data_IF_789598284223
#
_entry.id   IF_789598284223
#
_cell.length_a   1.000
_cell.length_b   1.000
_cell.length_c   1.000
_cell.angle_alpha   90.00
_cell.angle_beta   90.00
_cell.angle_gamma   90.00
#
_symmetry.space_group_name_H-M   'P 1'
#
loop_
_entity.id
_entity.type
_entity.pdbx_description
1 polymer ?
#
# COMPACT_ATOMS: atom_id res chain seq x y z
N UNK A 1 0.53 24.85 -2.24
CA UNK A 1 0.11 26.00 -3.05
C UNK A 1 1.86 26.61 -2.85
N UNK A 2 2.48 26.30 -1.94
CA UNK A 2 4.20 27.14 -1.66
C UNK A 2 5.01 25.92 -2.61
N UNK A 3 4.47 24.71 -3.34
CA UNK A 3 5.12 24.21 -4.02
C UNK A 3 4.53 24.19 -5.20
N UNK A 4 3.63 24.98 -5.82
CA UNK A 4 3.13 24.95 -7.19
C UNK A 4 1.95 23.81 -7.27
N UNK A 5 1.33 23.43 -6.35
CA UNK A 5 0.51 22.23 -6.68
C UNK A 5 -0.57 23.09 -6.23
N UNK A 6 -2.16 22.89 -6.73
CA UNK A 6 -3.39 24.12 -6.74
C UNK A 6 -3.87 23.59 -5.04
N UNK A 7 -3.76 22.77 -4.75
CA UNK A 7 -4.02 22.15 -3.24
C UNK A 7 -2.77 20.96 -2.68
N UNK A 8 -3.28 21.34 -1.39
CA UNK A 8 -2.48 20.33 -0.75
C UNK A 8 -2.93 19.25 -0.74
N UNK A 9 -1.80 17.76 -1.19
CA UNK A 9 -2.20 16.57 -1.31
C UNK A 9 -2.66 15.28 -0.41
N UNK A 10 -3.68 14.48 -0.92
CA UNK A 10 -3.65 13.59 0.01
C UNK A 10 -2.03 12.45 0.66
N UNK A 11 -2.07 12.45 1.87
CA UNK A 11 -1.02 11.47 1.92
C UNK A 11 -1.01 10.29 0.99
N UNK A 12 0.21 10.36 0.25
CA UNK A 12 0.22 9.00 -0.34
C UNK A 12 -0.04 7.74 0.40
N UNK A 13 0.55 7.02 1.39
CA UNK A 13 0.17 6.07 2.21
C UNK A 13 -1.45 5.62 2.79
N UNK A 14 -2.21 7.01 3.20
CA UNK A 14 -3.80 7.57 3.04
C UNK A 14 -4.16 6.80 1.32
N UNK A 15 -3.77 6.74 0.63
CA UNK A 15 -4.41 6.48 -0.96
C UNK A 15 -4.14 5.24 -1.31
N UNK A 16 -2.59 4.93 -0.79
CA UNK A 16 -2.59 3.34 -0.25
C UNK A 16 -3.55 2.80 0.12
N UNK A 17 -3.84 2.98 1.40
CA UNK A 17 -4.66 1.78 1.97
C UNK A 17 -6.13 2.47 2.00
N UNK A 18 -6.91 3.47 0.74
CA UNK A 18 -8.09 3.16 0.47
C UNK A 18 -8.24 2.21 -0.83
N UNK A 19 -7.15 2.37 -1.54
CA UNK A 19 -6.96 1.67 -2.79
C UNK A 19 -6.86 0.13 -2.42
N UNK A 20 -6.22 -0.42 -1.45
CA UNK A 20 -5.63 -1.59 -1.33
C UNK A 20 -6.86 -2.39 0.09
N UNK A 21 -7.45 -1.02 0.65
CA UNK A 21 -8.79 -1.95 1.37
C UNK A 21 -9.71 -2.24 0.60
N UNK A 22 -9.93 -1.57 -0.77
CA UNK A 22 -11.32 -2.10 -1.71
C UNK A 22 -11.05 -3.44 -2.10
N UNK A 23 -9.45 -3.76 -2.40
CA UNK A 23 -8.95 -5.17 -2.72
C UNK A 23 -9.01 -6.07 -1.88
N UNK A 24 -9.97 -6.29 -0.61
CA UNK A 24 -9.77 -6.90 0.07
C UNK A 24 -10.91 -8.14 0.11
N UNK A 25 -12.14 -7.62 0.29
CA UNK A 25 -13.10 -8.78 -0.32
C UNK A 25 -12.77 -9.54 -1.49
N UNK A 26 -12.40 -9.20 -2.05
CA UNK A 26 -11.83 -9.84 -3.56
C UNK A 26 -10.95 -10.90 -3.52
N UNK A 27 -9.72 -10.59 -2.85
CA UNK A 27 -8.50 -10.90 -3.25
C UNK A 27 -7.96 -11.65 -1.72
N UNK A 28 -7.93 -11.13 -1.26
CA UNK A 28 -7.48 -11.62 0.50
C UNK A 28 -8.26 -11.88 1.71
N UNK A 29 -9.54 -11.44 1.57
CA UNK A 29 -10.34 -12.08 2.75
C UNK A 29 -10.02 -13.01 2.80
N UNK A 30 -9.89 -14.40 2.21
CA UNK A 30 -9.56 -15.60 2.95
C UNK A 30 -8.08 -16.03 2.77
N UNK A 31 -7.31 -15.29 2.77
CA UNK A 31 -5.76 -15.16 2.79
C UNK A 31 -5.14 -15.53 3.64
N UNK A 32 -4.33 -16.41 4.17
CA UNK A 32 -3.72 -16.81 5.08
C UNK A 32 -2.47 -16.11 5.31
N UNK A 33 -1.95 -15.03 4.62
CA UNK A 33 -1.15 -13.84 4.46
C UNK A 33 -0.81 -13.49 3.51
N UNK A 34 -0.40 -11.65 3.62
CA UNK A 34 0.03 -11.00 2.96
C UNK A 34 1.37 -10.94 2.17
N UNK A 35 2.12 -11.53 1.22
CA UNK A 35 3.43 -12.28 1.29
C UNK A 35 4.82 -11.19 1.03
N UNK A 36 4.20 -10.01 0.21
CA UNK A 36 4.85 -8.95 0.18
C UNK A 36 4.53 -8.33 -1.38
N UNK A 37 5.05 -7.31 -1.93
CA UNK A 37 4.68 -6.50 -2.60
C UNK A 37 5.93 -5.87 -3.52
N UNK A 38 5.72 -5.68 -4.42
CA UNK A 38 6.26 -4.92 -5.50
C UNK A 38 6.25 -3.83 -6.54
N UNK A 39 6.85 -3.09 -7.26
CA UNK A 39 6.79 -2.01 -8.10
C UNK A 39 6.00 -1.01 -7.91
N UNK A 40 5.84 -0.64 -6.72
CA UNK A 40 4.58 0.21 -5.74
C UNK A 40 4.97 1.86 -6.66
N UNK A 41 3.82 1.94 -7.06
CA UNK A 41 4.21 3.96 -7.74
C UNK A 41 3.12 4.71 -7.80
N UNK A 42 2.93 6.07 -7.11
CA UNK A 42 2.64 6.86 -6.95
C UNK A 42 2.52 7.41 -8.31
N UNK A 43 1.39 7.41 -9.28
CA UNK A 43 1.45 8.30 -10.07
C UNK A 43 0.59 10.04 -10.51
N UNK A 44 -0.43 10.11 -10.13
CA UNK A 44 -1.30 11.32 -10.05
C UNK A 44 -1.55 11.74 -8.48
N UNK A 45 -1.81 13.05 -8.55
CA UNK A 45 -1.57 13.46 -6.93
C UNK A 45 -3.51 13.02 -6.83
N UNK A 46 -3.74 12.70 -5.64
CA UNK A 46 -5.04 12.53 -4.45
C UNK A 46 -5.18 13.65 -3.94
N UNK A 47 -6.35 14.14 -4.34
CA UNK A 47 -6.82 15.70 -3.43
C UNK A 47 -8.13 15.04 -2.25
N UNK A 48 -8.59 16.18 -1.93
CA UNK A 48 -9.36 16.09 -0.90
C UNK A 48 -10.87 15.94 -2.19
N UNK A 49 -11.92 15.79 -1.60
CA UNK A 49 -12.88 15.31 -2.73
C UNK A 49 -12.50 14.36 -3.82
N UNK A 50 -11.05 13.90 -4.43
CA UNK A 50 -11.27 12.77 -4.82
C UNK A 50 -12.25 11.76 -4.56
N UNK A 51 -12.94 10.72 -5.64
CA UNK A 51 -13.07 9.43 -5.42
C UNK A 51 -12.15 8.27 -5.99
N UNK A 52 -11.81 7.61 -5.08
CA UNK A 52 -10.91 6.07 -5.40
C UNK A 52 -11.35 4.99 -5.97
N UNK A 53 -11.26 4.35 -6.74
CA UNK A 53 -11.58 2.99 -7.24
C UNK A 53 -10.19 2.12 -8.20
N UNK A 54 -10.72 0.57 -7.26
CA UNK A 54 -9.46 -0.22 -7.46
C UNK A 54 -10.35 -1.08 -8.42
N UNK A 55 -9.10 -1.54 -9.57
CA UNK A 55 -9.11 -2.95 -10.12
C UNK A 55 -7.88 -3.66 -9.81
N UNK A 56 -8.24 -4.56 -10.00
CA UNK A 56 -6.85 -5.78 -9.94
C UNK A 56 -6.95 -7.19 -11.01
N UNK A 57 -5.77 -7.75 -11.23
CA UNK A 57 -5.47 -8.32 -12.47
C UNK A 57 -4.31 -9.69 -11.97
N UNK A 58 -4.90 -10.59 -12.05
CA UNK A 58 -4.05 -12.05 -11.49
C UNK A 58 -3.27 -12.26 -12.55
N UNK A 59 -1.88 -11.85 -12.38
CA UNK A 59 -0.67 -11.88 -12.96
C UNK A 59 0.04 -13.32 -12.66
N UNK A 60 -0.60 -14.15 -11.88
CA UNK A 60 0.35 -15.17 -11.75
C UNK A 60 -0.29 -15.92 -10.71
N UNK A 61 -0.35 -17.43 -10.80
CA UNK A 61 -0.89 -18.42 -9.42
C UNK A 61 0.85 -19.55 -9.41
N UNK A 62 0.74 -19.87 -8.22
CA UNK A 62 1.19 -21.01 -8.23
C UNK A 62 0.50 -21.76 -6.74
N UNK A 63 0.39 -23.14 -6.63
CA UNK A 63 0.14 -23.99 -5.93
C UNK A 63 1.31 -24.05 -5.07
N UNK A 64 1.10 -24.11 -3.20
CA UNK A 64 1.88 -24.76 -2.47
C UNK A 64 2.16 -26.27 -2.32
N UNK A 65 3.35 -26.53 -1.49
CA UNK A 65 3.81 -28.29 -1.65
C UNK A 65 2.77 -28.55 -0.47
N UNK A 66 2.03 -27.99 0.13
CA UNK A 66 1.19 -28.58 1.14
C UNK A 66 -0.07 -29.21 0.17
N UNK A 67 0.12 -28.30 -0.57
CA UNK A 67 -1.53 -28.62 -1.89
C UNK A 67 -2.78 -28.01 -1.28
N UNK A 68 -2.70 -27.47 -0.06
CA UNK A 68 -3.68 -26.94 0.63
C UNK A 68 -4.04 -25.25 0.78
N UNK A 69 -3.36 -24.66 -0.10
CA UNK A 69 -3.11 -23.18 -0.51
C UNK A 69 -2.17 -23.21 -1.56
N UNK A 70 -2.34 -21.91 -2.20
CA UNK A 70 -1.49 -21.30 -2.92
C UNK A 70 -1.62 -20.01 -3.15
N UNK A 71 -0.05 -19.39 -3.96
CA UNK A 71 0.43 -17.95 -4.20
C UNK A 71 -0.60 -17.49 -5.17
N UNK A 72 -0.99 -16.24 -4.55
CA UNK A 72 -1.77 -15.66 -6.26
C UNK A 72 -0.98 -13.76 -6.13
N UNK A 73 -1.01 -14.04 -7.01
CA UNK A 73 -0.04 -12.55 -7.80
C UNK A 73 -1.05 -11.81 -8.89
N UNK A 74 -1.27 -10.72 -8.22
CA UNK A 74 -2.20 -9.30 -8.32
C UNK A 74 -1.44 -8.11 -8.75
N UNK A 75 -1.57 -7.74 -9.95
CA UNK A 75 -1.23 -6.15 -9.77
C UNK A 75 -2.69 -5.75 -9.69
N UNK A 76 -2.81 -4.56 -8.73
CA UNK A 76 -3.69 -3.59 -8.54
C UNK A 76 -3.35 -1.53 -9.20
N UNK A 77 -4.64 -1.36 -9.77
CA UNK A 77 -4.50 -0.24 -10.00
C UNK A 77 -5.30 0.82 -9.38
N UNK A 78 -5.33 2.06 -8.44
CA UNK A 78 -5.86 2.73 -8.46
C UNK A 78 -6.22 3.63 -9.24
N UNK A 79 -7.42 4.54 -9.45
CA UNK A 79 -7.95 5.37 -10.40
C UNK A 79 -8.53 6.51 -9.75
N UNK A 80 -8.83 7.65 -9.92
CA UNK A 80 -9.59 8.20 -9.19
C UNK A 80 -11.14 8.72 -10.52
N UNK A 81 -11.76 9.40 -10.21
CA UNK A 81 -12.76 9.82 -10.99
C UNK A 81 -12.98 10.21 -12.33
N UNK A 82 -11.83 10.87 -12.64
CA UNK A 82 -11.16 11.06 -14.11
C UNK A 82 -10.56 9.81 -14.86
N UNK A 83 -10.12 9.14 -13.93
CA UNK A 83 -9.87 7.74 -14.77
C UNK A 83 -8.68 7.87 -14.74
N UNK A 84 -7.59 8.94 -14.39
CA UNK A 84 -6.40 8.81 -14.29
C UNK A 84 -6.06 7.82 -13.15
N UNK A 85 -4.62 7.13 -13.28
CA UNK A 85 -3.86 6.55 -12.06
C UNK A 85 -3.42 7.07 -11.54
N UNK A 86 -3.97 6.80 -10.07
CA UNK A 86 -3.05 7.18 -9.10
C UNK A 86 -1.85 6.61 -8.44
N UNK A 87 -2.63 5.08 -8.43
CA UNK A 87 -1.39 4.00 -7.98
C UNK A 87 -1.29 3.16 -8.70
N UNK A 88 -0.62 1.99 -9.12
CA UNK A 88 0.02 0.44 -9.83
C UNK A 88 0.70 0.23 -8.69
N UNK A 89 0.77 -1.13 -8.10
CA UNK A 89 1.69 -2.04 -7.22
C UNK A 89 1.12 -3.68 -7.93
N UNK A 90 1.99 -4.00 -7.43
CA UNK A 90 2.15 -5.90 -7.24
C UNK A 90 2.15 -6.44 -6.38
N UNK A 91 1.35 -7.15 -5.74
CA UNK A 91 1.30 -7.95 -4.17
C UNK A 91 1.02 -9.37 -4.75
N UNK A 92 1.48 -10.17 -3.42
CA UNK A 92 1.23 -11.56 -3.63
C UNK A 92 0.82 -11.96 -2.22
N UNK A 93 -0.30 -13.48 -2.36
CA UNK A 93 -1.62 -13.22 -0.91
C UNK A 93 -0.96 -14.97 -1.30
N UNK A 94 -0.98 -15.45 0.28
CA UNK A 94 -0.93 -16.83 0.05
C UNK A 94 -2.40 -17.18 0.43
N UNK A 95 -3.11 -17.71 -0.30
CA UNK A 95 -4.82 -18.25 -0.36
C UNK A 95 -4.84 -19.51 -0.16
N UNK A 96 -5.98 -19.79 0.87
CA UNK A 96 -6.45 -21.67 0.91
C UNK A 96 -7.47 -21.94 -0.37
N UNK A 97 -7.06 -23.22 -0.70
CA UNK A 97 -8.09 -23.89 -1.77
C UNK A 97 -9.31 -23.76 -1.20
N UNK A 98 -10.03 -23.83 -2.24
CA UNK A 98 -11.36 -24.34 -1.41
C UNK A 98 -11.70 -25.71 -1.54
N UNK A 99 -11.00 -26.74 -2.56
CA UNK A 99 -11.11 -28.10 -2.85
C UNK A 99 -9.51 -28.35 -2.52
N UNK A 100 -8.79 -29.35 -1.66
CA UNK A 100 -7.92 -29.62 -1.72
C UNK A 100 -7.48 -30.52 -2.56
N UNK A 101 -8.67 -31.40 -3.22
CA UNK A 101 -8.41 -32.07 -4.42
C UNK A 101 -8.49 -31.47 -5.72
N UNK A 102 -9.08 -30.52 -5.75
CA UNK A 102 -8.94 -29.94 -6.94
C UNK A 102 -7.24 -29.80 -7.85
N UNK A 103 -7.18 -29.80 -9.14
CA UNK A 103 -5.87 -30.19 -10.02
C UNK A 103 -5.36 -28.59 -10.02
N UNK A 104 -4.32 -28.51 -9.53
CA UNK A 104 -3.62 -27.67 -9.49
C UNK A 104 -3.75 -26.64 -10.64
N UNK A 105 -3.55 -25.14 -10.33
CA UNK A 105 -3.68 -24.67 -11.95
C UNK A 105 -1.73 -24.56 -12.07
N UNK A 106 -2.16 -24.00 -14.01
CA UNK A 106 -0.87 -23.81 -14.15
C UNK A 106 0.14 -22.93 -12.93
N UNK A 107 1.40 -23.28 -13.07
CA UNK A 107 2.24 -22.60 -12.40
C UNK A 107 2.60 -21.38 -13.06
N UNK A 108 2.60 -20.30 -12.86
CA UNK A 108 2.59 -18.86 -13.14
C UNK A 108 3.20 -17.67 -12.64
N UNK A 109 4.61 -17.66 -12.57
CA UNK A 109 5.37 -16.90 -11.19
C UNK A 109 5.76 -15.62 -12.02
N UNK A 110 5.33 -15.17 -11.89
CA UNK A 110 5.48 -12.99 -12.57
C UNK A 110 6.98 -12.67 -12.10
N UNK A 111 7.44 -12.33 -13.31
CA UNK A 111 9.08 -11.56 -13.49
C UNK A 111 8.41 -10.42 -12.71
N UNK A 112 9.26 -9.97 -11.53
CA UNK A 112 8.87 -8.45 -10.49
C UNK A 112 10.54 -8.37 -11.57
N UNK A 113 10.62 -6.65 -11.11
CA UNK A 113 11.55 -5.93 -10.79
C UNK A 113 12.05 -5.86 -9.49
N UNK A 114 13.53 -6.02 -9.13
CA UNK A 114 13.69 -5.51 -8.00
C UNK A 114 13.75 -4.55 -7.18
N UNK A 115 13.89 -3.61 -7.78
CA UNK A 115 14.22 -2.37 -7.45
C UNK A 115 13.58 -1.40 -8.58
N UNK A 116 12.87 -0.39 -8.25
CA UNK A 116 12.22 0.43 -9.30
C UNK A 116 13.84 1.72 -9.92
N UNK A 117 13.79 2.24 -10.65
CA UNK A 117 14.73 3.13 -11.07
C UNK A 117 13.63 4.75 -10.87
N UNK A 118 14.98 5.86 -11.06
CA UNK A 118 14.15 7.10 -11.15
C UNK A 118 12.85 7.40 -12.33
N UNK A 119 13.27 6.56 -13.17
CA UNK A 119 12.79 6.74 -14.58
C UNK A 119 11.24 5.83 -14.56
N UNK A 120 11.28 4.99 -13.57
CA UNK A 120 9.99 4.53 -12.81
C UNK A 120 9.09 5.73 -12.39
N UNK A 121 9.62 6.51 -11.77
CA UNK A 121 8.95 7.48 -10.94
C UNK A 121 8.28 8.72 -11.51
N UNK A 122 6.90 8.89 -11.31
CA UNK A 122 6.31 10.30 -11.51
C UNK A 122 6.18 11.08 -10.48
N UNK A 123 6.80 12.41 -11.26
CA UNK A 123 6.82 13.34 -10.61
C UNK A 123 5.70 14.57 -10.58
N UNK A 124 5.13 15.41 -10.05
CA UNK A 124 3.97 15.92 -10.58
C UNK A 124 4.72 17.47 -10.98
N UNK A 125 4.42 17.45 -12.41
CA UNK A 125 4.66 18.76 -13.34
C UNK A 125 4.05 19.85 -12.54
N UNK A 126 4.88 21.01 -12.82
CA UNK A 126 4.86 22.43 -11.96
C UNK A 126 5.35 22.16 -10.83
N UNK A 127 6.16 21.51 -10.14
CA UNK A 127 6.64 21.80 -8.79
C UNK A 127 7.32 22.82 -8.72
N UNK A 128 7.54 23.47 -7.86
CA UNK A 128 8.23 25.33 -7.20
C UNK A 128 8.73 24.85 -6.22
N UNK A 129 9.83 25.48 -6.30
CA UNK A 129 10.16 25.68 -4.38
C UNK A 129 10.72 27.03 -4.47
N UNK A 130 10.86 27.82 -5.41
CA UNK A 130 11.18 29.39 -5.26
C UNK A 130 10.13 30.31 -4.06
N UNK A 131 9.33 29.50 -3.58
CA UNK A 131 8.29 30.79 -2.33
C UNK A 131 8.45 29.64 -1.54
N UNK A 132 8.98 28.40 -1.04
CA UNK A 132 8.98 27.60 0.00
C UNK A 132 9.38 27.78 1.50
N UNK A 133 9.00 27.95 2.18
CA UNK A 133 9.57 28.68 3.96
C UNK A 133 9.51 27.74 4.75
N UNK A 134 11.14 27.07 4.48
CA UNK A 134 11.50 26.55 5.51
C UNK A 134 11.35 26.73 6.68
N UNK A 135 11.60 27.64 7.35
CA UNK A 135 11.29 28.11 8.60
C UNK A 135 9.73 27.95 9.37
N UNK A 136 8.48 27.85 8.29
CA UNK A 136 7.14 28.05 8.44
C UNK A 136 6.89 26.11 8.65
N UNK A 137 7.74 25.55 7.47
CA UNK A 137 8.23 23.94 7.20
C UNK A 137 8.33 23.41 8.58
N UNK A 138 8.96 24.06 9.60
CA UNK A 138 9.82 23.44 10.53
C UNK A 138 10.60 22.78 10.62
N UNK A 139 11.65 23.16 9.19
CA UNK A 139 13.10 22.40 8.91
C UNK A 139 13.99 23.35 8.97
N UNK A 140 14.64 23.59 10.28
CA UNK A 140 15.61 24.58 10.39
C UNK A 140 16.90 23.75 10.22
N UNK A 141 17.58 22.72 9.47
CA UNK A 141 18.50 22.16 9.27
C UNK A 141 18.48 21.62 7.68
N UNK A 142 19.94 21.73 7.40
CA UNK A 142 20.19 21.52 5.52
C UNK A 142 21.11 20.96 5.72
N UNK A 143 21.51 20.57 4.15
CA UNK A 143 22.67 19.30 4.07
C UNK A 143 23.57 19.41 5.05
N UNK A 144 24.61 20.87 5.25
CA UNK A 144 25.68 20.94 5.96
C UNK A 144 25.64 20.83 7.19
N UNK A 145 24.61 20.69 7.80
CA UNK A 145 24.04 20.40 9.42
C UNK A 145 24.35 19.12 9.76
N UNK A 146 24.17 18.41 8.88
CA UNK A 146 24.70 17.19 9.10
C UNK A 146 26.07 16.58 8.91
N UNK A 147 26.20 15.57 9.72
CA UNK A 147 27.23 14.86 10.26
C UNK A 147 27.16 13.20 9.73
N UNK A 148 28.26 12.79 8.96
CA UNK A 148 28.32 11.27 9.07
C UNK A 148 28.92 10.37 10.59
N UNK A 149 28.23 9.82 11.19
CA UNK A 149 28.16 9.42 12.40
C UNK A 149 27.75 9.72 13.53
N UNK A 150 26.49 11.11 12.85
CA UNK A 150 25.88 11.89 14.29
C UNK A 150 24.55 11.18 14.70
N UNK A 151 24.17 11.29 15.57
CA UNK A 151 23.30 10.27 15.90
C UNK A 151 22.28 11.56 16.67
N UNK A 152 20.98 11.63 16.23
CA UNK A 152 19.78 12.04 16.19
C UNK A 152 18.87 11.81 17.23
N UNK A 153 18.95 12.16 18.56
CA UNK A 153 17.31 11.29 19.44
C UNK A 153 16.38 11.97 19.02
N UNK A 154 15.17 11.64 18.91
CA UNK A 154 13.92 12.20 18.43
C UNK A 154 13.36 12.32 19.77
N UNK A 155 13.75 11.87 20.70
CA UNK A 155 13.03 11.99 21.78
C UNK A 155 11.72 11.53 22.31
N UNK A 156 10.92 11.97 21.52
CA UNK A 156 9.38 11.68 21.52
C UNK A 156 9.18 10.40 21.24
N UNK A 157 7.94 10.07 21.83
CA UNK A 157 7.44 8.35 21.69
C UNK A 157 6.39 8.40 21.46
N UNK A 158 5.53 7.40 20.48
CA UNK A 158 4.33 7.13 20.71
C UNK A 158 3.83 5.61 21.00
N UNK A 159 2.85 5.37 22.17
CA UNK A 159 2.16 4.06 22.64
C UNK A 159 1.61 3.57 21.37
N UNK A 160 1.86 2.54 20.98
CA UNK A 160 0.87 1.87 19.57
C UNK A 160 0.17 1.08 20.41
N UNK A 161 -1.60 1.16 19.86
CA UNK A 161 -2.54 1.02 20.58
C UNK A 161 -3.43 -0.22 19.69
N UNK A 162 -4.35 -1.23 20.46
CA UNK A 162 -4.99 -1.86 19.51
C UNK A 162 -5.87 -1.58 18.86
N UNK A 163 -6.64 -0.45 19.48
CA UNK A 163 -8.00 0.54 19.04
C UNK A 163 -7.17 1.28 18.13
N UNK A 164 -6.08 1.64 17.73
CA UNK A 164 -5.85 2.93 16.38
C UNK A 164 -5.62 1.61 15.48
N UNK A 165 -4.96 0.51 15.18
CA UNK A 165 -5.51 -0.10 14.39
C UNK A 165 -6.53 -0.97 13.61
N UNK A 166 -7.69 -1.07 14.97
CA UNK A 166 -9.03 -1.80 14.67
C UNK A 166 -9.68 -0.25 13.79
N UNK A 167 -9.67 0.54 14.37
CA UNK A 167 -10.33 1.99 13.56
C UNK A 167 -9.68 2.40 12.27
N UNK A 168 -8.28 2.34 12.28
CA UNK A 168 -7.51 2.30 11.04
C UNK A 168 -8.07 1.14 10.07
N UNK A 169 -8.39 -0.04 10.25
CA UNK A 169 -8.57 -1.09 9.93
C UNK A 169 -9.73 -0.99 8.97
N UNK A 170 -10.96 0.17 10.19
CA UNK A 170 -12.67 0.16 9.51
C UNK A 170 -12.44 1.32 8.46
N UNK A 171 -11.73 2.35 8.99
CA UNK A 171 -11.57 3.77 7.74
C UNK A 171 -11.06 3.46 6.28
N UNK A 172 -10.08 2.38 6.43
CA UNK A 172 -9.86 2.17 4.50
C UNK A 172 -10.63 0.99 4.26
N UNK A 173 -11.65 0.59 4.98
CA UNK A 173 -12.80 -0.24 4.50
C UNK A 173 -11.97 -1.72 4.09
N UNK A 174 -10.83 -1.85 4.86
CA UNK A 174 -10.12 -3.74 5.29
C UNK A 174 -11.72 -4.29 5.62
N UNK A 175 -11.91 -5.30 4.95
CA UNK A 175 -13.19 -6.34 5.88
C UNK A 175 -12.23 -7.24 6.60
N UNK A 176 -11.35 -7.44 6.46
CA UNK A 176 -10.78 -8.68 6.85
C UNK A 176 -11.04 -8.71 8.05
N UNK A 177 -11.92 -9.66 8.80
CA UNK A 177 -12.23 -9.76 10.80
C UNK A 177 -11.02 -10.08 11.11
N UNK A 178 -10.15 -10.60 11.08
CA UNK A 178 -8.64 -10.74 12.02
C UNK A 178 -8.07 -9.30 12.30
N UNK A 179 -8.68 -8.27 11.90
CA UNK A 179 -7.73 -7.21 12.35
C UNK A 179 -8.88 -6.28 13.43
N UNK A 180 -9.94 -6.49 13.41
CA UNK A 180 -10.97 -6.02 14.40
C UNK A 180 -12.30 -6.73 14.99
N UNK A 181 -12.40 -8.07 14.80
CA UNK A 181 -13.26 -8.67 15.45
C UNK A 181 -12.53 -9.71 16.24
N UNK A 182 -12.66 -9.50 17.55
CA UNK A 182 -11.70 -10.40 18.33
C UNK A 182 -12.53 -11.62 18.99
N UNK A 183 -13.60 -11.98 18.25
CA UNK A 183 -14.43 -13.17 17.82
C UNK A 183 -13.85 -13.95 17.18
N UNK A 184 -13.51 -13.69 16.19
CA UNK A 184 -12.50 -14.01 14.47
C UNK A 184 -11.37 -14.97 15.18
N UNK A 185 -11.35 -16.08 15.51
CA UNK A 185 -9.78 -16.94 15.88
C UNK A 185 -10.06 -17.84 14.54
N UNK A 186 -9.17 -17.97 13.91
CA UNK A 186 -8.20 -18.98 13.00
C UNK A 186 -6.88 -19.00 13.61
N UNK A 187 -7.27 -20.47 14.64
CA UNK A 187 -5.84 -20.97 14.94
C UNK A 187 -5.26 -20.29 16.38
N UNK A 188 -6.55 -19.38 16.97
CA UNK A 188 -5.23 -18.63 17.84
C UNK A 188 -4.43 -17.14 17.77
N UNK A 189 -4.37 -16.93 16.37
CA UNK A 189 -3.88 -15.91 15.96
C UNK A 189 -4.91 -14.57 15.66
N UNK A 190 -4.28 -13.34 16.46
CA UNK A 190 -4.72 -11.84 16.16
C UNK A 190 -3.93 -11.64 15.11
#
# INVERSE_FOLDING_TARGET
RACGLPQAPLDDLAAFHVIFGKTVPDVSLNAVANLGYAQGRWRAQVYAGDTLRSSSEVIGLKENSSRTSGVVYVRTRGTNQRGEIVMDYVRWVMVRKRDAEAAAPETVVPELKRALTVADLAIPAGLTFAKYDFAQAGEPHRLGDYAVGEVIDHVDGVTIEEAEHMMATRLWQNTAKVHFDATFREDGRR
#
